data_IF_305712161996
#
_entry.id   IF_305712161996
#
_cell.length_a   1.000
_cell.length_b   1.000
_cell.length_c   1.000
_cell.angle_alpha   90.00
_cell.angle_beta   90.00
_cell.angle_gamma   90.00
#
_symmetry.space_group_name_H-M   'P 1'
#
loop_
_entity.id
_entity.type
_entity.pdbx_description
1 polymer ?
#
# COMPACT_ATOMS: atom_id res chain seq x y z
N UNK A 1 5.41 45.91 27.77
CA UNK A 1 6.14 44.88 27.21
C UNK A 1 7.13 45.20 26.65
N UNK A 2 8.48 44.57 26.95
CA UNK A 2 9.71 45.11 25.77
C UNK A 2 9.62 44.37 24.46
N UNK A 3 10.10 44.71 23.63
CA UNK A 3 9.99 44.56 22.00
C UNK A 3 10.65 43.13 22.23
N UNK A 4 11.75 42.83 23.20
CA UNK A 4 12.52 41.00 23.43
C UNK A 4 11.59 40.52 23.53
N UNK A 5 10.44 40.96 24.36
CA UNK A 5 9.68 39.85 25.42
C UNK A 5 8.65 39.62 24.15
N UNK A 6 8.24 40.17 23.52
CA UNK A 6 7.56 40.04 22.47
C UNK A 6 8.18 38.83 21.35
N UNK A 7 9.49 39.12 20.82
CA UNK A 7 9.90 38.37 20.03
C UNK A 7 10.17 37.17 20.43
N UNK A 8 10.18 36.92 21.78
CA UNK A 8 10.60 35.64 22.53
C UNK A 8 9.22 35.20 22.64
N UNK A 9 8.36 35.75 22.50
CA UNK A 9 6.82 34.97 22.94
C UNK A 9 6.32 34.68 21.42
N UNK A 10 6.43 35.16 20.57
CA UNK A 10 6.53 34.65 19.00
C UNK A 10 7.16 33.65 18.50
N UNK A 11 7.86 33.57 19.50
CA UNK A 11 9.69 31.93 18.74
C UNK A 11 8.77 31.32 19.73
N UNK A 12 8.39 31.53 20.61
CA UNK A 12 7.81 30.33 21.65
C UNK A 12 6.95 29.43 21.02
N UNK A 13 5.76 30.69 20.70
CA UNK A 13 4.67 30.10 19.64
C UNK A 13 4.32 29.04 18.82
N UNK A 14 5.62 29.87 17.41
CA UNK A 14 6.34 29.03 16.39
C UNK A 14 6.54 27.73 17.18
N UNK A 15 7.68 27.39 17.80
CA UNK A 15 8.11 26.29 18.42
C UNK A 15 7.28 25.69 19.17
N UNK A 16 5.89 25.82 19.62
CA UNK A 16 4.86 25.05 20.07
C UNK A 16 3.78 24.22 19.13
N UNK A 17 3.72 25.51 18.14
CA UNK A 17 3.17 24.85 16.55
C UNK A 17 3.83 24.03 16.24
N UNK A 18 4.93 23.79 15.85
CA UNK A 18 5.78 23.22 14.79
C UNK A 18 5.77 22.04 15.81
N UNK A 19 6.39 21.81 17.15
CA UNK A 19 5.68 20.76 18.13
C UNK A 19 4.94 19.88 18.25
N UNK A 20 4.05 20.47 17.82
CA UNK A 20 2.11 19.88 17.90
C UNK A 20 2.38 19.43 16.42
N UNK A 21 2.92 19.94 15.64
CA UNK A 21 2.42 19.58 14.01
C UNK A 21 3.12 18.02 13.98
N UNK A 22 4.78 18.31 14.11
CA UNK A 22 5.74 17.09 14.08
C UNK A 22 4.88 15.90 15.11
N UNK A 23 4.06 16.34 15.87
CA UNK A 23 3.99 14.97 17.11
C UNK A 23 2.74 14.63 16.12
N UNK A 24 1.51 15.75 16.10
CA UNK A 24 0.32 15.27 15.06
C UNK A 24 0.98 13.90 14.09
N UNK A 25 1.71 14.53 13.30
CA UNK A 25 2.53 13.80 12.01
C UNK A 25 3.16 12.91 12.45
N UNK A 26 3.51 12.62 13.50
CA UNK A 26 4.44 11.41 14.25
C UNK A 26 3.66 10.61 14.44
N UNK A 27 2.24 10.51 15.02
CA UNK A 27 1.02 9.88 15.74
C UNK A 27 0.16 10.23 14.63
N UNK A 28 0.01 10.05 13.52
CA UNK A 28 -0.39 9.62 12.20
C UNK A 28 -0.81 8.12 12.54
N UNK A 29 -2.07 7.88 13.35
CA UNK A 29 -1.79 6.40 13.52
C UNK A 29 -2.17 5.84 11.97
N UNK A 30 -1.50 4.63 11.52
CA UNK A 30 -1.51 4.15 10.52
C UNK A 30 -3.23 3.32 10.24
N UNK A 31 -3.80 3.64 8.94
CA UNK A 31 -4.83 3.28 9.25
C UNK A 31 -4.63 1.87 9.65
N UNK A 32 -5.73 1.64 10.37
CA UNK A 32 -5.77 -0.32 10.73
C UNK A 32 -6.39 -0.52 9.14
N UNK A 33 -5.55 -1.21 8.34
CA UNK A 33 -6.42 -1.86 6.44
C UNK A 33 -7.14 -3.06 7.04
N UNK A 34 -6.76 -3.97 8.06
CA UNK A 34 -7.68 -5.04 8.52
C UNK A 34 -9.10 -4.39 8.65
N UNK A 35 -9.60 -3.44 9.31
CA UNK A 35 -10.70 -2.83 9.53
C UNK A 35 -11.75 -2.15 8.88
N UNK A 36 -10.33 -1.49 8.04
CA UNK A 36 -10.95 -0.56 6.98
C UNK A 36 -11.45 -1.08 6.17
N UNK A 37 -12.90 -0.46 5.41
CA UNK A 37 -13.66 -0.95 4.21
C UNK A 37 -12.46 -0.37 3.02
N UNK A 38 -12.31 -1.70 1.74
CA UNK A 38 -12.07 -1.05 0.66
C UNK A 38 -12.86 0.01 -0.13
N UNK A 39 -12.48 0.33 -0.46
CA UNK A 39 -13.04 1.61 -1.55
C UNK A 39 -13.10 1.36 -3.23
N UNK A 40 -12.27 0.19 -3.66
CA UNK A 40 -12.78 -1.10 -4.56
C UNK A 40 -12.46 -2.15 -4.18
N UNK A 41 -13.26 -3.01 -5.26
CA UNK A 41 -12.77 -4.42 -4.91
C UNK A 41 -12.68 -4.36 -6.83
N UNK A 42 -11.69 -5.26 -6.33
CA UNK A 42 -10.93 -5.68 -8.47
C UNK A 42 -10.48 -6.75 -8.33
N UNK A 43 -10.49 -7.22 -9.60
CA UNK A 43 -9.43 -8.48 -9.64
C UNK A 43 -7.86 -7.69 -10.35
N UNK A 44 -6.93 -9.03 -10.14
CA UNK A 44 -5.75 -7.98 -10.49
C UNK A 44 -5.21 -7.57 -11.82
N UNK A 45 -5.97 -8.60 -12.61
CA UNK A 45 -6.07 -8.91 -13.98
C UNK A 45 -7.02 -7.07 -14.47
N UNK A 46 -8.04 -6.91 -13.73
CA UNK A 46 -8.66 -5.43 -14.21
C UNK A 46 -7.60 -3.98 -13.85
N UNK A 47 -7.34 -4.40 -12.77
CA UNK A 47 -6.46 -3.38 -11.85
C UNK A 47 -4.79 -3.23 -13.08
N UNK A 48 -4.74 -3.92 -13.07
CA UNK A 48 -3.30 -4.11 -14.38
C UNK A 48 -3.73 -3.58 -15.47
N UNK A 49 -4.86 -4.22 -15.97
CA UNK A 49 -5.28 -3.30 -17.58
C UNK A 49 -5.47 -2.18 -17.54
N UNK A 50 -6.39 -1.63 -15.55
CA UNK A 50 -6.35 0.12 -15.62
C UNK A 50 -5.60 0.95 -15.98
N UNK A 51 -3.87 0.49 -15.24
CA UNK A 51 -2.96 1.37 -15.14
C UNK A 51 -2.56 1.00 -16.61
N UNK A 52 -1.96 -0.26 -17.46
CA UNK A 52 -1.99 -0.66 -18.50
C UNK A 52 -2.51 0.27 -20.03
N UNK A 53 -3.77 0.48 -19.40
CA UNK A 53 -4.81 1.43 -20.90
C UNK A 53 -4.83 3.02 -20.18
N UNK A 54 -4.70 3.07 -19.06
CA UNK A 54 -4.61 4.94 -19.00
C UNK A 54 -3.76 4.67 -17.41
N UNK A 55 -2.53 4.96 -17.46
CA UNK A 55 -2.21 5.19 -15.95
C UNK A 55 -2.49 6.32 -15.25
N UNK A 56 -2.78 7.60 -15.72
CA UNK A 56 -3.19 8.69 -15.29
C UNK A 56 -4.70 8.92 -14.31
N UNK A 57 -5.18 7.81 -15.15
CA UNK A 57 -6.70 7.88 -14.64
C UNK A 57 -7.11 6.64 -13.47
N UNK A 58 -5.85 6.03 -13.86
CA UNK A 58 -6.12 4.47 -12.81
C UNK A 58 -5.35 4.87 -11.71
N UNK A 59 -4.35 6.08 -11.57
CA UNK A 59 -3.62 6.49 -10.68
C UNK A 59 -4.36 7.54 -9.83
N UNK A 60 -5.55 8.27 -10.31
CA UNK A 60 -6.06 9.18 -9.42
C UNK A 60 -7.65 8.35 -8.89
N UNK A 61 -7.60 7.13 -9.13
CA UNK A 61 -8.88 6.33 -9.15
C UNK A 61 -8.24 5.28 -7.61
N UNK A 62 -7.52 4.87 -7.82
CA UNK A 62 -6.65 3.94 -7.11
C UNK A 62 -5.37 4.00 -6.32
N UNK A 63 -4.57 5.11 -6.56
CA UNK A 63 -3.13 5.51 -5.67
C UNK A 63 -4.09 6.84 -4.48
N UNK A 64 -3.36 5.79 -3.34
CA UNK A 64 -3.90 6.12 -1.80
C UNK A 64 -5.11 5.73 -1.60
N UNK A 65 -5.73 5.13 -2.00
CA UNK A 65 -6.72 4.46 -1.34
C UNK A 65 -6.72 2.75 -0.94
N UNK A 66 -7.79 2.39 -0.01
CA UNK A 66 -7.48 1.30 0.33
C UNK A 66 -8.55 0.34 -0.64
N UNK A 67 -7.65 -0.59 -1.17
CA UNK A 67 -8.69 -1.87 -2.34
C UNK A 67 -8.26 -3.09 -1.53
N UNK A 68 -9.38 -4.15 -2.12
CA UNK A 68 -9.68 -5.29 -2.36
C UNK A 68 -9.00 -6.01 -3.49
N UNK A 69 -8.00 -7.02 -3.38
CA UNK A 69 -7.74 -7.08 -5.22
C UNK A 69 -7.95 -8.76 -4.59
N UNK A 70 -8.69 -9.31 -5.72
CA UNK A 70 -8.56 -10.77 -5.65
C UNK A 70 -8.29 -11.48 -6.84
N UNK A 71 -6.91 -12.32 -6.45
CA UNK A 71 -6.23 -12.85 -7.86
C UNK A 71 -5.31 -14.34 -7.66
N UNK A 72 -4.94 -14.58 -8.30
CA UNK A 72 -4.57 -16.01 -8.00
C UNK A 72 -2.83 -15.72 -7.76
N UNK A 73 -2.14 -16.52 -7.20
CA UNK A 73 -0.95 -16.05 -6.66
C UNK A 73 0.06 -16.92 -7.76
N UNK A 74 0.80 -15.85 -8.18
CA UNK A 74 2.23 -15.86 -9.00
C UNK A 74 3.22 -16.72 -8.58
N UNK A 75 3.50 -15.83 -7.45
CA UNK A 75 4.95 -16.03 -6.80
C UNK A 75 4.58 -15.43 -4.92
N UNK A 76 5.91 -15.86 -4.52
CA UNK A 76 6.07 -16.04 -3.06
C UNK A 76 7.18 -15.21 -2.75
N UNK A 77 7.78 -13.97 -2.49
CA UNK A 77 9.13 -13.76 -2.13
C UNK A 77 8.92 -13.37 -0.83
N UNK A 78 10.03 -13.88 0.02
CA UNK A 78 10.51 -13.58 1.39
C UNK A 78 11.99 -13.01 1.25
N UNK A 79 11.71 -12.22 1.82
CA UNK A 79 12.91 -11.29 1.92
C UNK A 79 13.91 -11.59 3.17
N UNK A 80 15.25 -11.33 3.27
CA UNK A 80 15.86 -11.56 4.76
C UNK A 80 15.43 -11.23 5.90
N UNK A 81 14.94 -10.37 6.18
CA UNK A 81 14.29 -9.47 7.31
C UNK A 81 12.71 -10.43 7.28
N UNK A 82 12.40 -11.37 6.69
CA UNK A 82 11.08 -12.47 6.89
C UNK A 82 9.36 -11.61 6.68
N UNK A 83 9.70 -10.69 5.82
CA UNK A 83 8.84 -10.13 5.30
C UNK A 83 8.28 -10.63 3.81
N UNK A 84 7.25 -10.69 3.30
CA UNK A 84 6.68 -11.49 2.29
C UNK A 84 5.69 -10.36 1.27
N UNK A 85 6.41 -10.55 0.19
CA UNK A 85 5.66 -10.09 -1.16
C UNK A 85 4.76 -11.43 -1.83
N UNK A 86 3.81 -11.19 -2.22
CA UNK A 86 3.07 -11.77 -2.99
C UNK A 86 2.56 -11.08 -4.27
N UNK A 87 3.07 -11.65 -5.50
CA UNK A 87 2.78 -11.55 -6.47
C UNK A 87 1.50 -12.26 -7.13
N UNK A 88 0.30 -11.04 -7.86
CA UNK A 88 -0.86 -11.60 -8.27
C UNK A 88 -1.26 -11.46 -9.25
N UNK A 89 -1.92 -11.96 -10.06
CA UNK A 89 -2.45 -12.31 -11.40
C UNK A 89 -2.00 -13.35 -12.20
N UNK A 90 -2.36 -13.24 -13.89
CA UNK A 90 -1.77 -13.94 -14.76
C UNK A 90 -1.09 -14.98 -14.51
N UNK A 91 -0.38 -16.19 -14.19
CA UNK A 91 0.68 -17.00 -14.87
C UNK A 91 1.60 -17.18 -15.87
N UNK A 92 0.98 -17.15 -16.66
CA UNK A 92 1.52 -16.15 -18.27
C UNK A 92 1.38 -14.80 -18.92
N UNK A 93 1.28 -13.82 -17.63
CA UNK A 93 1.61 -12.48 -18.16
C UNK A 93 2.79 -12.04 -17.35
N UNK A 94 3.66 -11.24 -17.91
CA UNK A 94 4.93 -10.67 -16.91
C UNK A 94 4.26 -10.09 -16.10
N UNK A 95 3.26 -9.12 -16.30
CA UNK A 95 2.64 -7.84 -15.38
C UNK A 95 2.19 -8.58 -14.06
N UNK A 96 2.16 -7.68 -13.06
CA UNK A 96 1.41 -8.43 -11.44
C UNK A 96 1.28 -7.29 -10.36
N UNK A 97 0.33 -7.93 -10.03
CA UNK A 97 0.30 -6.82 -8.46
C UNK A 97 0.79 -7.04 -7.30
N UNK A 98 1.80 -6.57 -6.81
CA UNK A 98 2.80 -6.93 -5.89
C UNK A 98 2.09 -6.40 -5.32
N UNK A 99 2.09 -7.03 -3.96
CA UNK A 99 1.30 -6.97 -2.64
C UNK A 99 2.46 -7.37 -1.49
N UNK A 100 2.83 -6.29 -0.77
CA UNK A 100 3.65 -6.23 0.16
C UNK A 100 3.20 -6.51 1.30
N UNK A 101 2.90 -7.96 2.33
CA UNK A 101 2.26 -8.33 3.50
C UNK A 101 2.75 -7.71 5.06
N UNK A 102 1.96 -7.41 5.39
CA UNK A 102 1.78 -6.67 7.06
C UNK A 102 2.23 -7.37 7.41
N UNK A 103 3.48 -7.37 8.47
CA UNK A 103 4.01 -8.82 9.65
C UNK A 103 3.33 -9.40 10.10
N UNK A 104 1.61 -8.90 10.43
CA UNK A 104 1.14 -9.27 11.61
C UNK A 104 0.18 -10.92 10.48
N UNK A 105 0.29 -10.88 9.67
CA UNK A 105 0.00 -11.85 8.47
C UNK A 105 1.02 -12.95 7.67
N UNK A 106 2.26 -12.30 8.25
CA UNK A 106 3.62 -13.53 7.80
C UNK A 106 3.58 -14.91 7.81
N UNK A 107 2.72 -15.26 9.17
CA UNK A 107 2.64 -16.77 9.21
C UNK A 107 1.41 -17.22 8.11
N UNK A 108 0.38 -16.22 7.59
CA UNK A 108 -0.25 -17.11 6.72
C UNK A 108 0.07 -16.76 5.25
N UNK A 109 0.97 -15.89 4.85
CA UNK A 109 1.43 -15.66 3.83
C UNK A 109 2.67 -17.21 3.48
N UNK A 110 3.08 -17.15 4.50
CA UNK A 110 3.85 -18.46 4.42
C UNK A 110 3.31 -20.17 4.06
N UNK A 111 2.15 -20.00 4.40
CA UNK A 111 1.54 -21.07 4.28
C UNK A 111 0.47 -21.31 2.91
N UNK A 112 0.70 -19.70 1.88
CA UNK A 112 0.13 -19.86 0.78
C UNK A 112 1.08 -20.59 -0.38
N UNK A 113 0.33 -20.76 -1.23
CA UNK A 113 1.02 -21.66 -2.72
C UNK A 113 0.92 -21.18 -4.01
N UNK A 114 1.82 -21.10 -5.12
CA UNK A 114 1.49 -20.97 -6.05
C UNK A 114 -0.14 -21.18 -6.45
N UNK A 115 -0.78 -20.73 -7.51
CA UNK A 115 -2.00 -20.94 -8.32
C UNK A 115 -3.25 -20.86 -7.16
N UNK A 116 -2.95 -20.69 -6.16
CA UNK A 116 -3.92 -20.46 -4.91
C UNK A 116 -4.92 -18.79 -5.44
N UNK A 117 -5.96 -18.85 -5.25
CA UNK A 117 -6.78 -17.64 -5.63
C UNK A 117 -7.10 -17.41 -4.39
N UNK A 118 -6.92 -15.89 -4.28
CA UNK A 118 -6.71 -15.30 -2.65
C UNK A 118 -7.40 -14.13 -2.97
N UNK A 119 -7.86 -13.09 -1.67
CA UNK A 119 -8.41 -11.57 -1.59
C UNK A 119 -6.99 -11.06 -0.69
N UNK A 120 -6.88 -10.34 -1.26
CA UNK A 120 -5.73 -9.49 -0.01
C UNK A 120 -6.37 -7.87 -0.13
N UNK A 121 -6.29 -7.21 0.74
CA UNK A 121 -7.01 -5.81 1.33
C UNK A 121 -5.22 -4.84 1.65
N UNK A 122 -5.66 -4.17 0.51
CA UNK A 122 -3.91 -2.87 0.92
C UNK A 122 -4.17 -1.68 0.46
N UNK A 123 -3.31 -0.99 0.76
CA UNK A 123 -3.13 0.10 0.21
C UNK A 123 -2.38 0.61 -1.17
N UNK A 124 -2.97 1.02 -1.93
CA UNK A 124 -2.50 1.27 -3.35
C UNK A 124 -1.55 2.36 -3.30
N UNK A 125 -0.68 2.17 -3.33
CA UNK A 125 1.04 3.27 -3.30
C UNK A 125 1.40 3.46 -4.96
N UNK A 126 0.95 2.96 -5.77
CA UNK A 126 1.55 3.48 -7.34
C UNK A 126 1.73 2.31 -8.09
N UNK A 127 2.34 2.45 -9.40
CA UNK A 127 2.89 1.11 -10.21
C UNK A 127 4.26 0.85 -10.84
N UNK A 128 4.79 0.35 -11.26
CA UNK A 128 6.22 0.61 -11.77
C UNK A 128 5.83 -0.18 -12.97
N UNK A 129 6.34 0.37 -14.29
CA UNK A 129 6.27 0.03 -15.38
C UNK A 129 7.86 -0.68 -16.35
N UNK A 130 8.16 -1.37 -16.91
CA UNK A 130 9.47 -2.00 -16.93
C UNK A 130 8.70 -2.37 -18.71
N UNK A 131 9.61 -2.25 -19.80
CA UNK A 131 9.12 -2.68 -21.16
C UNK A 131 10.08 -4.51 -21.14
N UNK A 132 10.16 -4.98 -20.35
CA UNK A 132 10.65 -6.04 -20.68
C UNK A 132 10.32 -6.81 -19.10
N UNK A 133 9.89 -6.24 -18.02
CA UNK A 133 9.70 -6.77 -16.71
C UNK A 133 8.19 -6.95 -16.76
N UNK A 134 7.19 -6.37 -17.90
CA UNK A 134 5.78 -5.35 -17.40
C UNK A 134 5.46 -4.31 -16.52
N UNK A 135 4.04 -4.43 -16.48
CA UNK A 135 3.99 -3.30 -15.09
C UNK A 135 3.61 -4.22 -14.03
N UNK A 136 3.92 -3.54 -12.93
CA UNK A 136 3.22 -3.95 -11.61
C UNK A 136 2.62 -2.95 -10.48
N UNK A 137 1.95 -3.31 -10.47
CA UNK A 137 0.94 -2.56 -9.49
C UNK A 137 1.05 -2.59 -7.72
N UNK A 138 1.54 -1.48 -7.32
CA UNK A 138 2.15 -1.60 -5.70
C UNK A 138 1.20 -1.45 -4.77
N UNK A 139 0.82 -2.54 -4.06
CA UNK A 139 -0.06 -2.41 -3.04
C UNK A 139 0.92 -3.02 -1.68
N UNK A 140 1.07 -1.91 -0.39
CA UNK A 140 1.63 -1.91 0.55
C UNK A 140 0.67 -2.39 1.98
N UNK A 141 1.35 -2.93 2.52
CA UNK A 141 0.31 -3.68 4.34
C UNK A 141 -0.76 -4.11 3.86
N UNK A 142 -0.62 -5.22 3.03
CA UNK A 142 -1.93 -6.08 2.87
C UNK A 142 -2.28 -7.11 3.72
N UNK A 143 -3.05 -7.19 4.51
CA UNK A 143 -4.00 -8.45 4.83
C UNK A 143 -4.56 -9.46 4.29
N UNK A 144 -4.20 -10.24 4.29
CA UNK A 144 -4.79 -11.40 3.61
C UNK A 144 -6.24 -12.00 4.06
N UNK A 145 -7.29 -11.64 3.75
CA UNK A 145 -8.86 -12.29 4.01
C UNK A 145 -8.66 -13.73 3.69
N UNK A 146 -10.09 -14.10 4.33
CA UNK A 146 -10.49 -15.33 4.33
C UNK A 146 -11.25 -15.51 2.96
N UNK A 147 -11.54 -15.81 2.05
CA UNK A 147 -12.46 -16.29 1.27
C UNK A 147 -13.80 -17.29 1.87
#
# INVERSE_FOLDING_TARGET
MSFKKRILLAVLLIVIAATIYLYQEYNRTNVNISRAEPLFTVSANQLIMAFSGNDSVASKKYVGKIISVTGMVKNIDRDDQGHFTLSLGDTSSTSSVRCSVDSMYSSRAASLKRGMSILVKGNCTGYNEDELLGLDVIVNRCVIEEN
#
